data_IF_424508820668
#
_entry.id   IF_424508820668
#
_cell.length_a   1.000
_cell.length_b   1.000
_cell.length_c   1.000
_cell.angle_alpha   90.00
_cell.angle_beta   90.00
_cell.angle_gamma   90.00
#
_symmetry.space_group_name_H-M   'P 1'
#
loop_
_entity.id
_entity.type
_entity.pdbx_description
1 polymer ?
#
# COMPACT_ATOMS: atom_id res chain seq x y z
N UNK A 1 -31.70 15.02 29.98
CA UNK A 1 -31.10 13.73 29.11
C UNK A 1 -31.08 14.11 27.59
N UNK A 2 -30.15 14.73 27.39
CA UNK A 2 -29.88 15.49 26.18
C UNK A 2 -28.34 15.28 25.87
N UNK A 3 -27.54 15.04 26.46
CA UNK A 3 -26.12 14.59 26.58
C UNK A 3 -25.37 13.17 26.09
N UNK A 4 -26.34 11.83 26.28
CA UNK A 4 -25.80 10.99 26.04
C UNK A 4 -25.49 10.30 24.70
N UNK A 5 -26.36 10.91 23.22
CA UNK A 5 -26.35 10.99 22.09
C UNK A 5 -25.41 10.99 21.26
N UNK A 6 -24.12 12.33 21.88
CA UNK A 6 -23.04 12.42 21.06
C UNK A 6 -22.16 11.39 21.01
N UNK A 7 -21.72 10.88 22.11
CA UNK A 7 -20.66 10.27 22.11
C UNK A 7 -21.36 8.58 21.40
N UNK A 8 -22.37 8.44 21.29
CA UNK A 8 -23.12 7.26 20.47
C UNK A 8 -22.40 7.42 18.95
N UNK A 9 -22.81 8.13 18.65
CA UNK A 9 -22.74 9.27 17.30
C UNK A 9 -21.09 8.59 16.59
N UNK A 10 -20.16 8.53 17.39
CA UNK A 10 -19.05 8.11 16.81
C UNK A 10 -18.77 6.75 15.40
N UNK A 11 -18.84 7.11 14.73
CA UNK A 11 -18.28 6.11 13.54
C UNK A 11 -17.56 6.05 13.87
N UNK A 12 -16.49 5.20 14.64
CA UNK A 12 -15.09 4.91 14.72
C UNK A 12 -14.89 3.34 13.76
N UNK A 13 -14.35 3.21 12.35
CA UNK A 13 -14.52 3.07 11.32
C UNK A 13 -12.58 1.72 11.13
N UNK A 14 -12.81 1.19 11.52
CA UNK A 14 -11.36 0.50 11.12
C UNK A 14 -10.85 0.82 9.54
N UNK A 15 -10.00 1.53 8.90
CA UNK A 15 -9.81 1.68 7.16
C UNK A 15 -8.60 0.99 7.02
N UNK A 16 -8.80 0.96 5.92
CA UNK A 16 -7.62 0.22 5.09
C UNK A 16 -6.97 1.91 4.06
N UNK A 17 -6.19 2.28 4.35
CA UNK A 17 -5.96 3.48 3.65
C UNK A 17 -4.09 3.29 2.85
N UNK A 18 -4.21 2.70 1.43
CA UNK A 18 -3.29 2.66 0.53
C UNK A 18 -3.85 3.46 -0.72
N UNK A 19 -3.03 3.09 -1.40
CA UNK A 19 -2.88 4.06 -3.22
C UNK A 19 -3.55 3.36 -3.83
N UNK A 20 -4.32 3.53 -4.79
CA UNK A 20 -5.04 2.85 -5.62
C UNK A 20 -4.10 2.36 -6.95
N UNK A 21 -4.89 0.90 -7.18
CA UNK A 21 -4.31 0.01 -8.32
C UNK A 21 -4.98 -0.95 -8.63
N UNK A 22 -4.71 -0.96 -10.04
CA UNK A 22 -6.10 -2.27 -11.05
C UNK A 22 -5.76 -3.55 -10.70
N UNK A 23 -4.12 -3.68 -10.17
CA UNK A 23 -3.96 -5.71 -10.05
C UNK A 23 -2.90 -4.84 -8.42
N UNK A 24 -2.32 -6.69 -8.44
CA UNK A 24 -1.24 -6.62 -7.19
C UNK A 24 -0.17 -6.44 -7.69
N UNK A 25 0.69 -5.32 -6.53
CA UNK A 25 2.02 -5.28 -7.55
C UNK A 25 2.72 -6.00 -6.15
N UNK A 26 4.39 -5.70 -6.69
CA UNK A 26 5.67 -6.39 -6.06
C UNK A 26 6.46 -5.29 -5.63
N UNK A 27 6.75 -5.86 -4.83
CA UNK A 27 8.46 -4.54 -4.48
C UNK A 27 9.68 -4.70 -5.58
N UNK A 28 9.34 -5.57 -6.59
CA UNK A 28 9.92 -5.82 -7.09
C UNK A 28 9.69 -4.29 -8.56
N UNK A 29 8.34 -4.78 -8.94
CA UNK A 29 8.05 -3.34 -9.69
C UNK A 29 8.32 -2.15 -8.77
N UNK A 30 7.73 -2.30 -8.20
CA UNK A 30 7.67 -0.84 -7.10
C UNK A 30 8.97 0.05 -7.26
N UNK A 31 10.17 -1.20 -6.91
CA UNK A 31 11.44 -0.72 -7.27
C UNK A 31 11.81 -0.09 -8.66
N UNK A 32 11.49 -1.08 -9.86
CA UNK A 32 11.65 -0.79 -10.98
C UNK A 32 11.07 1.12 -11.17
N UNK A 33 10.08 1.35 -10.62
CA UNK A 33 9.01 2.65 -11.16
C UNK A 33 10.01 3.28 -10.39
N UNK A 34 10.78 3.54 -9.40
CA UNK A 34 11.79 3.86 -8.70
C UNK A 34 12.79 4.70 -9.84
N UNK A 35 13.41 3.68 -10.36
CA UNK A 35 14.73 3.77 -11.43
C UNK A 35 14.47 4.40 -12.67
N UNK A 36 13.07 4.62 -12.86
CA UNK A 36 12.66 4.92 -13.98
C UNK A 36 12.04 6.03 -13.50
N UNK A 37 11.76 6.66 -12.37
CA UNK A 37 11.69 8.54 -12.23
C UNK A 37 12.93 8.51 -11.55
N UNK A 38 13.82 8.18 -11.27
CA UNK A 38 15.01 8.73 -10.62
C UNK A 38 16.14 9.26 -12.31
N UNK A 39 15.95 8.24 -12.60
CA UNK A 39 16.93 7.95 -13.99
C UNK A 39 18.26 7.49 -13.67
N UNK A 40 17.99 6.43 -12.86
CA UNK A 40 19.14 5.83 -12.14
C UNK A 40 19.42 4.54 -13.45
N UNK A 41 20.92 4.36 -13.60
CA UNK A 41 21.31 3.27 -14.44
C UNK A 41 21.20 1.95 -13.78
N UNK A 42 20.71 1.69 -12.18
CA UNK A 42 21.00 0.38 -11.90
C UNK A 42 20.54 -0.45 -12.43
N UNK A 43 20.91 -1.80 -12.36
CA UNK A 43 20.10 -2.84 -12.83
C UNK A 43 19.56 -3.85 -11.35
N UNK A 44 18.04 -3.77 -11.28
CA UNK A 44 17.42 -4.33 -10.82
C UNK A 44 17.03 -6.16 -10.94
N UNK A 45 17.67 -7.46 -10.64
CA UNK A 45 17.22 -8.70 -10.76
C UNK A 45 15.58 -8.81 -9.60
N UNK A 46 14.48 -9.30 -10.56
CA UNK A 46 14.14 -10.32 -9.56
C UNK A 46 14.46 -11.54 -8.78
N UNK A 47 13.96 -11.98 -7.52
CA UNK A 47 14.11 -12.46 -6.68
C UNK A 47 12.88 -12.77 -5.84
N UNK A 48 12.99 -13.91 -5.03
CA UNK A 48 12.31 -14.38 -4.31
C UNK A 48 12.38 -14.33 -2.72
N UNK A 49 11.29 -14.66 -2.21
CA UNK A 49 11.51 -14.63 -0.35
C UNK A 49 12.50 -15.32 0.08
N UNK A 50 12.52 -16.55 -0.86
CA UNK A 50 13.42 -17.67 0.23
C UNK A 50 14.76 -17.21 -0.49
N UNK A 51 15.27 -16.80 -1.45
CA UNK A 51 16.39 -16.56 -1.30
C UNK A 51 17.08 -15.34 -0.51
N UNK A 52 16.09 -14.90 0.39
CA UNK A 52 16.81 -14.03 1.24
C UNK A 52 15.81 -14.22 3.07
N UNK A 53 16.24 -15.28 3.45
CA UNK A 53 15.09 -15.41 4.33
C UNK A 53 15.12 -14.18 5.55
N UNK A 54 14.29 -14.19 6.01
CA UNK A 54 13.92 -13.24 7.55
C UNK A 54 13.48 -13.78 8.28
N UNK A 55 13.90 -13.36 9.40
CA UNK A 55 13.26 -13.95 10.47
C UNK A 55 11.70 -13.83 11.02
N UNK A 56 11.06 -13.19 10.38
CA UNK A 56 9.74 -12.63 10.17
C UNK A 56 8.83 -13.20 9.10
N UNK A 57 7.90 -13.90 9.06
CA UNK A 57 7.22 -14.40 7.96
C UNK A 57 6.79 -13.43 7.50
N UNK A 58 6.55 -13.15 5.72
CA UNK A 58 6.32 -11.82 5.20
C UNK A 58 5.24 -12.21 4.92
N UNK A 59 3.46 -11.87 4.21
CA UNK A 59 2.78 -12.52 3.79
C UNK A 59 2.94 -12.78 2.64
N UNK A 60 2.71 -13.30 1.62
CA UNK A 60 2.87 -13.54 -0.10
C UNK A 60 1.98 -12.56 -0.60
N UNK A 61 0.87 -12.14 -0.15
CA UNK A 61 0.43 -11.07 -0.18
C UNK A 61 -0.51 -10.46 0.57
N UNK A 62 -0.41 -8.52 0.48
CA UNK A 62 -0.74 -7.86 1.54
C UNK A 62 -1.42 -6.87 0.65
N UNK A 63 -2.11 -7.26 -0.55
CA UNK A 63 -3.05 -6.09 -1.09
C UNK A 63 -4.06 -5.33 -0.17
N UNK A 64 -4.41 -4.57 0.34
CA UNK A 64 -5.25 -3.70 0.71
C UNK A 64 -6.37 -2.84 -0.69
N UNK A 65 -7.58 -3.48 -0.41
CA UNK A 65 -8.41 -1.95 -1.18
C UNK A 65 -8.92 -0.58 -0.18
N UNK A 66 -8.79 0.36 -0.46
CA UNK A 66 -9.11 1.64 0.37
C UNK A 66 -10.92 1.16 0.56
N UNK A 67 -10.95 1.85 1.72
CA UNK A 67 -12.28 1.40 2.18
C UNK A 67 -12.96 2.98 2.44
N UNK A 68 -12.26 4.06 2.34
CA UNK A 68 -12.29 5.30 2.98
C UNK A 68 -13.20 5.71 2.18
N UNK A 69 -13.59 7.12 2.58
CA UNK A 69 -14.25 8.19 1.23
C UNK A 69 -13.59 9.05 0.67
N UNK A 70 -12.32 8.81 0.76
CA UNK A 70 -11.35 9.29 0.07
C UNK A 70 -10.62 8.98 -1.04
N UNK A 71 -10.94 9.40 -2.47
CA UNK A 71 -10.11 8.72 -3.77
C UNK A 71 -8.74 9.11 -3.77
N UNK A 72 -8.25 8.39 -3.65
CA UNK A 72 -6.50 7.77 -3.66
C UNK A 72 -6.54 7.57 -4.96
N UNK A 73 -5.02 8.34 -5.63
CA UNK A 73 -4.54 8.10 -6.82
C UNK A 73 -3.89 7.37 -7.12
N UNK A 74 -4.03 6.66 -8.40
CA UNK A 74 -2.45 5.30 -8.72
C UNK A 74 -1.38 6.05 -7.60
N UNK A 75 -0.72 4.49 -7.40
CA UNK A 75 0.16 4.19 -6.28
C UNK A 75 1.36 4.76 -7.73
N UNK A 76 1.89 5.09 -8.80
CA UNK A 76 2.89 5.67 -9.54
C UNK A 76 2.47 7.12 -9.37
N UNK A 77 1.31 7.48 -9.85
CA UNK A 77 1.25 8.84 -9.89
C UNK A 77 1.59 9.40 -8.26
N UNK A 78 1.01 8.83 -7.39
CA UNK A 78 1.57 9.28 -5.81
C UNK A 78 2.97 8.74 -5.46
N UNK A 79 3.15 8.14 -6.17
CA UNK A 79 5.17 7.80 -5.90
C UNK A 79 5.89 9.31 -6.42
N UNK A 80 5.55 9.65 -7.97
CA UNK A 80 5.74 10.82 -8.68
C UNK A 80 6.35 12.72 -7.54
#
# INVERSE_FOLDING_TARGET
>A
MEQIDDFLYRDERILHFTNSTDHAISWYEFAQEIITITQSSVHIEPCTSSEYPTKAKRPIMSLLRNNSDIQLEDWRESLE
#
